data_IF_224143029021
#
_entry.id   IF_224143029021
#
_cell.length_a   1.000
_cell.length_b   1.000
_cell.length_c   1.000
_cell.angle_alpha   90.00
_cell.angle_beta   90.00
_cell.angle_gamma   90.00
#
_symmetry.space_group_name_H-M   'P 1'
#
loop_
_entity.id
_entity.type
_entity.pdbx_description
1 polymer ?
#
# COMPACT_ATOMS: atom_id res chain seq x y z
N UNK A 1 0.86 7.51 16.39
CA UNK A 1 0.98 7.40 14.98
C UNK A 1 1.87 6.04 14.06
N UNK A 2 1.74 5.36 13.92
CA UNK A 2 2.97 4.31 13.49
C UNK A 2 3.25 4.68 11.86
N UNK A 3 4.48 5.00 12.03
CA UNK A 3 5.40 5.38 10.84
C UNK A 3 5.44 4.28 9.59
N UNK A 4 4.69 4.30 8.58
CA UNK A 4 5.20 3.10 7.50
C UNK A 4 6.44 3.24 6.82
N UNK A 5 7.48 2.40 7.14
CA UNK A 5 8.64 2.49 6.06
C UNK A 5 8.53 1.56 5.24
N UNK A 6 9.55 1.61 4.39
CA UNK A 6 9.88 0.52 3.17
C UNK A 6 10.83 -0.53 3.53
N UNK A 7 10.21 -1.56 3.86
CA UNK A 7 11.26 -2.77 4.70
C UNK A 7 12.33 -3.23 3.69
N UNK A 8 13.56 -2.46 3.98
CA UNK A 8 14.64 -2.98 3.05
C UNK A 8 14.73 -4.65 2.64
N UNK A 9 15.29 -4.97 3.66
CA UNK A 9 15.15 -6.58 3.84
C UNK A 9 14.06 -7.45 3.03
N UNK A 10 12.81 -7.30 3.18
CA UNK A 10 11.85 -7.52 2.15
C UNK A 10 12.39 -7.29 0.72
N UNK A 11 12.68 -6.16 0.40
CA UNK A 11 13.22 -5.79 -1.21
C UNK A 11 15.02 -6.63 -1.25
N UNK A 12 15.78 -6.96 -0.51
CA UNK A 12 16.63 -7.79 -0.35
C UNK A 12 16.73 -9.45 -1.00
N UNK A 13 15.69 -9.68 -0.06
CA UNK A 13 15.19 -11.35 -0.13
C UNK A 13 14.63 -11.79 -1.33
N UNK A 14 13.94 -10.42 -1.86
CA UNK A 14 12.32 -10.74 -3.12
C UNK A 14 13.79 -10.43 -4.46
N UNK A 15 14.74 -9.48 -4.23
CA UNK A 15 15.56 -9.45 -5.59
C UNK A 15 17.61 -9.68 -5.69
N UNK A 16 17.13 -10.27 -4.11
CA UNK A 16 18.85 -10.51 -4.15
C UNK A 16 19.40 -9.66 -4.06
N UNK A 17 19.16 -8.66 -3.09
CA UNK A 17 19.95 -7.61 -2.66
C UNK A 17 21.37 -6.35 -3.27
N UNK A 18 20.38 -6.56 -4.20
CA UNK A 18 21.68 -5.68 -5.10
C UNK A 18 20.73 -5.01 -6.77
N UNK A 19 19.54 -5.61 -7.06
CA UNK A 19 18.77 -5.84 -7.93
C UNK A 19 17.94 -4.38 -7.89
N UNK A 20 18.68 -3.12 -7.88
CA UNK A 20 18.12 -1.93 -7.94
C UNK A 20 17.30 -1.54 -9.04
N UNK A 21 17.69 -2.08 -9.75
CA UNK A 21 16.74 -1.83 -11.01
C UNK A 21 15.54 -2.90 -11.14
N UNK A 22 15.11 -3.73 -10.63
CA UNK A 22 13.88 -4.50 -10.67
C UNK A 22 13.58 -4.01 -9.39
N UNK A 23 13.87 -3.47 -8.42
CA UNK A 23 13.19 -2.61 -7.22
C UNK A 23 12.72 -1.47 -7.48
N UNK A 24 13.40 -0.77 -8.54
CA UNK A 24 12.86 0.46 -9.59
C UNK A 24 11.91 0.48 -10.14
N UNK A 25 12.33 -0.70 -11.23
CA UNK A 25 10.76 -0.99 -11.80
C UNK A 25 9.83 -1.41 -11.27
N UNK A 26 9.91 -2.15 -9.96
CA UNK A 26 8.49 -2.72 -9.21
C UNK A 26 7.76 -1.30 -8.80
N UNK A 27 8.62 -0.71 -8.34
CA UNK A 27 8.01 0.81 -7.87
C UNK A 27 7.44 1.54 -8.67
N UNK A 28 8.09 1.57 -9.79
CA UNK A 28 7.62 2.61 -10.68
C UNK A 28 6.28 2.12 -10.87
N UNK A 29 5.88 0.69 -11.29
CA UNK A 29 4.54 0.18 -11.87
C UNK A 29 3.76 0.25 -10.51
N UNK A 30 4.20 0.35 -9.48
CA UNK A 30 3.55 0.97 -8.23
C UNK A 30 2.55 2.32 -8.31
N UNK A 31 3.61 3.12 -8.36
CA UNK A 31 3.39 4.54 -8.40
C UNK A 31 2.32 5.10 -10.32
N UNK A 32 2.95 4.49 -11.20
CA UNK A 32 2.16 4.66 -12.27
C UNK A 32 1.03 3.98 -12.74
N UNK A 33 0.35 2.86 -11.91
CA UNK A 33 -0.60 1.50 -12.16
C UNK A 33 -1.04 1.50 -11.23
N UNK A 34 -0.63 1.23 -9.88
CA UNK A 34 -1.32 0.73 -8.60
C UNK A 34 -1.89 1.91 -7.77
N UNK A 35 -1.13 2.84 -7.78
CA UNK A 35 -1.77 4.00 -6.62
C UNK A 35 -2.87 4.74 -7.35
N UNK A 36 -2.88 5.29 -8.78
CA UNK A 36 -3.75 5.76 -9.59
C UNK A 36 -5.16 4.82 -9.81
N UNK A 37 -5.26 3.91 -9.77
CA UNK A 37 -6.48 3.00 -9.56
C UNK A 37 -6.95 3.13 -8.51
N UNK A 38 -6.11 2.92 -7.45
CA UNK A 38 -6.46 3.10 -5.99
C UNK A 38 -7.21 4.32 -5.54
N UNK A 39 -6.61 5.30 -5.97
CA UNK A 39 -7.19 6.83 -5.66
C UNK A 39 -8.26 7.26 -6.40
N UNK A 40 -8.16 6.62 -8.29
CA UNK A 40 -9.29 6.88 -8.62
C UNK A 40 -10.76 5.99 -8.26
N UNK A 41 -10.63 4.67 -7.47
CA UNK A 41 -11.64 4.38 -7.15
C UNK A 41 -11.83 4.36 -6.01
N UNK A 42 -11.23 5.03 -4.79
CA UNK A 42 -11.39 5.75 -3.58
C UNK A 42 -12.14 6.95 -3.73
N UNK A 43 -11.75 7.78 -4.90
CA UNK A 43 -12.44 9.07 -5.55
C UNK A 43 -13.48 8.99 -6.36
N UNK A 44 -13.37 7.70 -6.53
CA UNK A 44 -15.45 7.87 -7.22
C UNK A 44 -16.58 8.65 -6.55
N UNK A 45 -17.37 9.46 -7.25
CA UNK A 45 -18.74 9.43 -6.42
C UNK A 45 -19.24 8.07 -6.68
N UNK A 46 -19.07 7.03 -6.47
CA UNK A 46 -20.04 5.73 -6.30
C UNK A 46 -19.89 5.64 -4.84
N UNK A 47 -21.22 5.95 -4.46
CA UNK A 47 -21.60 5.13 -2.95
C UNK A 47 -21.02 3.74 -2.66
N UNK A 48 -19.78 3.10 -2.87
CA UNK A 48 -19.31 2.08 -2.45
C UNK A 48 -19.30 1.50 -0.95
N UNK A 49 -20.15 0.03 -0.54
CA UNK A 49 -19.92 -0.27 0.38
C UNK A 49 -18.50 -0.26 1.01
N UNK A 50 -18.12 -0.32 2.82
CA UNK A 50 -17.29 -0.41 2.84
C UNK A 50 -16.32 -1.40 2.68
N UNK A 51 -16.96 -2.96 2.64
CA UNK A 51 -16.78 -4.03 2.50
C UNK A 51 -16.02 -4.13 0.86
N UNK A 52 -16.67 -3.46 -0.02
CA UNK A 52 -16.48 -3.69 -1.62
C UNK A 52 -15.27 -2.60 -1.87
N UNK A 53 -14.49 -1.64 -1.10
CA UNK A 53 -13.53 -0.76 -0.59
C UNK A 53 -12.52 -1.84 -0.53
N UNK A 54 -12.54 -2.47 0.66
CA UNK A 54 -11.79 -3.54 1.57
C UNK A 54 -11.33 -4.53 0.55
N UNK A 55 -12.53 -5.44 -0.03
CA UNK A 55 -12.19 -6.10 -1.72
C UNK A 55 -11.64 -5.76 -2.35
N UNK A 56 -11.69 -4.48 -3.15
CA UNK A 56 -11.08 -4.05 -4.19
C UNK A 56 -9.51 -3.64 -3.38
N UNK A 57 -9.23 -3.35 -2.40
CA UNK A 57 -7.49 -3.27 -1.71
C UNK A 57 -6.91 -4.23 -1.83
N UNK A 58 -7.73 -5.50 -1.52
CA UNK A 58 -6.86 -6.58 -0.72
C UNK A 58 -6.82 -7.08 -2.11
N UNK A 59 -7.41 -6.80 -3.51
CA UNK A 59 -6.58 -6.99 -4.73
C UNK A 59 -5.20 -6.67 -4.80
N UNK A 60 -4.20 -5.89 -4.03
CA UNK A 60 -3.33 -5.58 -4.31
C UNK A 60 -2.20 -5.48 -2.62
N UNK A 61 -2.41 -6.14 -1.90
CA UNK A 61 -1.77 -6.56 -0.72
C UNK A 61 -0.64 -7.11 -1.11
N UNK A 62 -0.55 -8.46 -2.24
CA UNK A 62 0.18 -8.82 -2.60
C UNK A 62 1.84 -8.29 -3.34
N UNK A 63 1.28 -6.80 -4.00
CA UNK A 63 1.54 -5.91 -5.14
C UNK A 63 2.25 -4.74 -4.01
N UNK A 64 1.95 -4.54 -2.70
CA UNK A 64 2.82 -3.92 -1.51
C UNK A 64 3.38 -4.14 -0.92
N UNK A 65 3.37 -6.16 -0.43
CA UNK A 65 5.00 -6.69 -0.30
C UNK A 65 5.58 -6.95 -1.13
N UNK A 66 5.65 -7.05 -2.38
CA UNK A 66 6.49 -6.73 -3.64
C UNK A 66 7.71 -5.69 -3.24
N UNK A 67 7.12 -4.60 -3.00
CA UNK A 67 7.75 -3.13 -2.98
C UNK A 67 7.83 -2.51 -1.79
N UNK A 68 8.18 -3.85 -0.78
CA UNK A 68 8.75 -3.89 0.96
C UNK A 68 7.67 -3.09 1.49
N UNK A 69 6.16 -2.99 1.39
CA UNK A 69 6.00 -2.30 2.13
C UNK A 69 4.56 -3.33 2.76
N UNK A 70 4.66 -4.42 3.59
CA UNK A 70 4.16 -4.99 3.99
C UNK A 70 2.90 -4.47 5.28
N UNK A 71 3.05 -3.74 5.87
CA UNK A 71 2.18 -3.09 6.90
C UNK A 71 1.19 -2.18 6.12
N UNK A 72 1.19 -2.02 4.70
CA UNK A 72 -0.10 -1.93 4.11
C UNK A 72 -1.09 -3.00 4.09
N UNK A 73 -0.28 -4.07 3.50
CA UNK A 73 -0.81 -5.23 3.55
C UNK A 73 -1.79 -5.83 4.44
N UNK A 74 -0.89 -5.99 5.83
CA UNK A 74 -1.42 -6.44 7.08
C UNK A 74 -2.67 -5.43 7.30
N UNK A 75 -2.35 -3.94 7.17
CA UNK A 75 -3.71 -3.28 7.72
C UNK A 75 -4.78 -3.70 6.90
N UNK A 76 -5.07 -3.76 5.37
CA UNK A 76 -5.84 -3.89 4.66
C UNK A 76 -6.46 -5.47 5.42
N UNK A 77 -5.88 -6.49 5.20
CA UNK A 77 -5.85 -7.98 5.93
C UNK A 77 -6.73 -7.70 7.05
N UNK A 78 -6.29 -6.73 8.34
CA UNK A 78 -7.30 -6.49 9.68
C UNK A 78 -8.37 -5.48 9.73
N UNK A 79 -8.31 -4.87 8.71
CA UNK A 79 -9.68 -3.92 8.14
C UNK A 79 -10.69 -5.30 7.41
N UNK A 80 -10.17 -6.11 6.78
CA UNK A 80 -11.37 -7.20 6.26
C UNK A 80 -11.89 -7.85 7.41
N UNK A 81 -10.90 -8.62 8.17
CA UNK A 81 -11.18 -8.63 9.29
C UNK A 81 -12.21 -8.58 10.63
N UNK A 82 -12.10 -6.90 10.40
CA UNK A 82 -12.80 -6.08 11.38
C UNK A 82 -13.76 -6.09 10.41
N UNK A 83 -14.42 -6.13 9.36
CA UNK A 83 -15.24 -5.96 8.57
C UNK A 83 -16.57 -7.32 8.70
N UNK A 84 -16.07 -8.53 8.30
CA UNK A 84 -16.29 -9.83 8.66
C UNK A 84 -17.02 -10.28 10.02
N UNK A 85 -16.16 -9.83 11.64
CA UNK A 85 -16.47 -9.52 12.36
C UNK A 85 -17.50 -8.45 12.82
N UNK A 86 -18.45 -7.56 12.28
CA UNK A 86 -19.23 -6.49 12.64
C UNK A 86 -18.85 -5.70 13.33
N UNK A 87 -17.32 -5.60 13.46
CA UNK A 87 -16.70 -3.99 14.26
C UNK A 87 -17.63 -2.92 14.28
N UNK A 88 -17.63 -1.85 15.12
CA UNK A 88 -18.32 -0.90 15.27
C UNK A 88 -17.75 0.13 14.40
N UNK A 89 -19.25 0.33 13.53
CA UNK A 89 -19.00 1.36 12.63
C UNK A 89 -17.86 2.68 12.47
N UNK A 90 -17.65 3.23 14.04
CA UNK A 90 -17.18 4.38 13.99
C UNK A 90 -15.47 3.82 13.94
N UNK A 91 -15.21 2.73 14.58
CA UNK A 91 -13.87 2.12 14.49
C UNK A 91 -13.76 1.86 13.14
N UNK A 92 -14.26 1.62 12.62
CA UNK A 92 -14.18 1.06 11.36
C UNK A 92 -14.00 2.26 10.48
N UNK A 93 -14.27 3.37 10.67
CA UNK A 93 -14.66 4.40 10.05
C UNK A 93 -13.25 5.08 10.00
N UNK A 94 -12.73 4.83 11.03
CA UNK A 94 -11.10 5.34 11.97
C UNK A 94 -10.07 4.51 10.99
N UNK A 95 -10.33 3.41 11.16
CA UNK A 95 -9.35 2.51 10.65
C UNK A 95 -9.30 2.73 8.99
N UNK A 96 -10.35 2.96 8.17
CA UNK A 96 -10.20 3.41 7.08
C UNK A 96 -9.00 4.84 7.00
N UNK A 97 -9.47 5.84 7.74
CA UNK A 97 -9.29 6.79 7.50
C UNK A 97 -7.73 6.71 7.89
N UNK A 98 -6.94 6.02 8.66
CA UNK A 98 -5.55 5.69 8.95
C UNK A 98 -4.97 4.66 7.62
N UNK A 99 -5.90 3.75 6.85
CA UNK A 99 -5.42 3.04 5.40
C UNK A 99 -5.49 4.03 4.68
N UNK A 100 -5.96 5.22 4.29
CA UNK A 100 -5.96 5.86 3.28
C UNK A 100 -4.74 7.09 3.26
N UNK A 101 -4.83 7.51 4.67
CA UNK A 101 -3.35 8.21 5.28
C UNK A 101 -2.14 7.58 4.79
N UNK A 102 -2.05 6.04 5.17
CA UNK A 102 -1.23 5.15 5.24
C UNK A 102 -0.52 5.28 3.57
N UNK A 103 -1.99 4.75 2.83
CA UNK A 103 -1.67 4.73 1.20
C UNK A 103 -0.82 6.04 0.76
N UNK A 104 -1.35 7.25 1.00
CA UNK A 104 -0.98 8.17 0.39
C UNK A 104 0.49 9.05 0.79
N UNK A 105 1.03 7.93 2.79
CA UNK A 105 2.45 8.12 2.80
C UNK A 105 3.41 7.10 2.08
N UNK A 106 3.13 5.84 1.65
CA UNK A 106 3.61 5.11 0.77
C UNK A 106 3.72 5.64 -0.50
N UNK A 107 2.71 6.54 -0.92
CA UNK A 107 3.20 6.68 -2.30
C UNK A 107 4.42 7.84 -2.42
N UNK A 108 4.48 8.28 -1.42
CA UNK A 108 5.67 9.74 -1.27
C UNK A 108 6.90 8.72 -1.02
N UNK A 109 7.12 7.95 0.05
CA UNK A 109 7.87 6.79 0.09
C UNK A 109 8.60 6.57 -0.94
N UNK A 110 7.87 6.02 -1.75
CA UNK A 110 8.14 4.45 -2.47
C UNK A 110 8.71 5.90 -3.79
N UNK A 111 8.61 7.33 -4.29
CA UNK A 111 9.29 8.24 -4.93
C UNK A 111 10.64 8.70 -4.06
N UNK A 112 10.79 9.11 -3.09
CA UNK A 112 12.10 9.25 -2.38
C UNK A 112 13.34 7.78 -2.14
N UNK A 113 12.76 7.09 -1.93
CA UNK A 113 13.29 5.60 -2.37
C UNK A 113 13.93 5.53 -3.70
N UNK A 114 12.99 5.46 -4.95
CA UNK A 114 13.28 5.51 -6.15
C UNK A 114 14.45 6.54 -6.44
N UNK A 115 14.00 7.95 -5.96
CA UNK A 115 15.02 8.72 -6.11
C UNK A 115 16.69 9.06 -4.98
N UNK A 116 16.72 8.09 -4.23
CA UNK A 116 18.08 7.41 -3.50
C UNK A 116 18.54 6.47 -4.49
N UNK A 117 18.17 5.45 -5.30
CA UNK A 117 18.42 4.68 -6.06
C UNK A 117 18.79 5.20 -7.00
N UNK A 118 18.32 6.17 -8.03
CA UNK A 118 19.15 6.64 -8.76
C UNK A 118 20.12 7.37 -8.81
N UNK A 119 20.06 7.83 -7.64
CA UNK A 119 21.35 9.06 -7.22
C UNK A 119 22.54 8.30 -6.65
N UNK A 120 22.66 6.76 -6.59
CA UNK A 120 23.67 5.62 -6.50
C UNK A 120 24.08 5.46 -7.30
N UNK A 121 23.41 5.73 -8.74
CA UNK A 121 24.05 5.27 -10.20
C UNK A 121 24.90 5.76 -10.72
#
# INVERSE_FOLDING_TARGET
>A
MEYISINEKDLIELYGGSDNEMVDKMMSLMQEQTFPKITSFLNSNKEESLASKIEFLNNFTSSFNMIGLPAISAKIELLDEKIKNNTDPVLLNEAILNLEESLTQSEILIKEYREKIKSKK
#
